data_IF_722941901296
#
_entry.id   IF_722941901296
#
_cell.length_a   1.000
_cell.length_b   1.000
_cell.length_c   1.000
_cell.angle_alpha   90.00
_cell.angle_beta   90.00
_cell.angle_gamma   90.00
#
_symmetry.space_group_name_H-M   'P 1'
#
loop_
_entity.id
_entity.type
_entity.pdbx_description
1 polymer ?
#
# COMPACT_ATOMS: atom_id res chain seq x y z
N UNK A 1 0.34 -24.90 22.58
CA UNK A 1 1.04 -24.65 21.20
C UNK A 1 1.20 -23.22 21.49
N UNK A 2 2.72 -23.43 21.19
CA UNK A 2 3.13 -21.95 20.40
C UNK A 2 2.55 -21.44 18.69
N UNK A 3 1.61 -20.31 18.87
CA UNK A 3 1.01 -20.49 18.03
C UNK A 3 2.23 -19.92 16.76
N UNK A 4 1.90 -20.44 15.43
CA UNK A 4 2.63 -19.66 14.27
C UNK A 4 2.81 -18.34 14.49
N UNK A 5 2.50 -17.35 14.82
CA UNK A 5 2.83 -16.20 15.06
C UNK A 5 4.10 -16.15 15.62
N UNK A 6 4.36 -17.14 17.12
CA UNK A 6 5.43 -16.91 17.81
C UNK A 6 6.72 -17.29 16.64
N UNK A 7 6.62 -18.05 15.68
CA UNK A 7 7.43 -18.86 14.74
C UNK A 7 7.85 -17.29 13.97
N UNK A 8 6.82 -16.59 12.69
CA UNK A 8 6.83 -15.37 12.41
C UNK A 8 7.51 -14.45 13.23
N UNK A 9 7.15 -14.00 14.48
CA UNK A 9 7.58 -12.95 15.38
C UNK A 9 9.01 -13.06 15.63
N UNK A 10 9.77 -13.95 15.59
CA UNK A 10 10.66 -14.14 15.57
C UNK A 10 11.52 -14.10 14.05
N UNK A 11 11.85 -13.12 13.88
CA UNK A 11 12.52 -12.05 12.98
C UNK A 11 13.57 -12.76 13.20
N UNK A 12 14.12 -13.96 12.57
CA UNK A 12 15.60 -14.53 13.09
C UNK A 12 15.99 -14.14 12.44
N UNK A 13 17.60 -14.06 13.11
CA UNK A 13 18.85 -13.44 12.88
C UNK A 13 19.13 -13.56 11.22
N UNK A 14 18.27 -14.85 10.53
CA UNK A 14 18.52 -15.19 9.05
C UNK A 14 17.48 -13.94 8.36
N UNK A 15 16.66 -13.06 8.47
CA UNK A 15 15.90 -12.60 7.59
C UNK A 15 16.29 -10.90 7.40
N UNK A 16 16.73 -10.50 5.80
CA UNK A 16 16.94 -9.24 5.83
C UNK A 16 15.91 -8.38 4.47
N UNK A 17 15.94 -6.85 5.18
CA UNK A 17 16.28 -6.78 6.26
C UNK A 17 15.84 -7.20 7.80
N UNK A 18 16.59 -7.28 8.80
CA UNK A 18 16.57 -7.82 10.45
C UNK A 18 16.42 -6.78 11.09
N UNK A 19 16.24 -6.95 12.83
CA UNK A 19 16.20 -5.79 13.51
C UNK A 19 17.17 -4.69 13.86
N UNK A 20 18.42 -5.09 13.08
CA UNK A 20 19.55 -4.25 13.07
C UNK A 20 19.73 -3.45 12.08
N UNK A 21 18.76 -3.80 10.61
CA UNK A 21 18.18 -2.69 9.71
C UNK A 21 17.41 -1.97 10.64
N UNK A 22 16.28 -2.22 10.68
CA UNK A 22 15.05 -1.76 11.79
C UNK A 22 14.94 -0.67 12.70
N UNK A 23 16.25 -0.97 13.85
CA UNK A 23 16.75 -0.22 14.62
C UNK A 23 15.27 -0.59 15.91
N UNK A 24 16.12 -0.23 17.38
CA UNK A 24 15.12 -0.58 18.29
C UNK A 24 13.84 0.24 18.20
N UNK A 25 13.96 1.60 17.63
CA UNK A 25 12.74 2.16 17.76
C UNK A 25 11.32 1.72 17.07
N UNK A 26 11.67 0.49 16.07
CA UNK A 26 10.96 -0.37 15.38
C UNK A 26 10.38 -1.59 16.02
N UNK A 27 11.32 -1.92 17.19
CA UNK A 27 11.08 -3.04 17.51
C UNK A 27 9.27 -2.78 19.01
N UNK A 28 8.45 -2.97 18.35
CA UNK A 28 7.39 -2.99 19.78
C UNK A 28 7.40 -4.60 19.69
N UNK A 29 6.57 -4.57 20.77
CA UNK A 29 6.29 -6.09 21.59
C UNK A 29 4.57 -6.47 20.94
N UNK A 30 4.87 -7.55 19.06
CA UNK A 30 5.83 -7.93 18.70
C UNK A 30 6.84 -6.97 18.13
N UNK A 31 7.77 -7.24 17.78
CA UNK A 31 8.83 -6.74 16.70
C UNK A 31 8.39 -6.81 15.42
N UNK A 32 7.77 -5.11 15.07
CA UNK A 32 7.54 -4.85 13.28
C UNK A 32 8.50 -4.06 12.84
N UNK A 33 8.46 -4.22 11.47
CA UNK A 33 8.55 -3.25 10.22
C UNK A 33 8.72 -2.04 10.79
N UNK A 34 9.40 -0.89 10.36
CA UNK A 34 8.83 0.71 10.71
C UNK A 34 7.84 1.19 9.46
N UNK A 35 7.44 0.30 8.43
CA UNK A 35 6.96 0.74 7.04
C UNK A 35 5.45 -0.03 7.90
N UNK A 36 4.45 0.50 6.04
CA UNK A 36 3.00 0.10 5.92
C UNK A 36 3.53 -1.14 5.36
N UNK A 37 1.77 -1.62 5.13
CA UNK A 37 1.31 -2.13 4.01
C UNK A 37 -0.08 -1.70 3.76
N UNK A 38 -0.20 -2.44 2.51
CA UNK A 38 -1.77 -2.41 1.96
C UNK A 38 -2.75 -2.06 2.75
N UNK A 39 -4.56 -1.70 3.22
CA UNK A 39 -4.59 -1.35 4.67
C UNK A 39 -6.18 -2.73 4.44
N UNK A 40 -5.84 -3.87 3.91
CA UNK A 40 -6.81 -4.83 3.58
C UNK A 40 -7.35 -5.18 4.81
N UNK A 41 -7.18 -5.53 5.41
CA UNK A 41 -7.53 -5.74 7.10
C UNK A 41 -9.33 -5.48 7.61
N UNK A 42 -9.58 -4.26 7.20
CA UNK A 42 -10.97 -3.85 7.38
C UNK A 42 -11.49 -4.46 6.86
N UNK A 43 -11.46 -4.87 5.41
CA UNK A 43 -12.44 -5.76 4.08
C UNK A 43 -11.93 -6.93 4.45
N UNK A 44 -11.07 -7.91 5.18
CA UNK A 44 -11.16 -9.34 5.51
C UNK A 44 -11.57 -9.02 6.73
N UNK A 45 -12.24 -8.27 7.43
CA UNK A 45 -12.56 -8.41 8.81
C UNK A 45 -14.21 -8.45 8.79
N UNK A 46 -15.07 -7.61 7.56
CA UNK A 46 -16.11 -7.32 7.22
C UNK A 46 -16.73 -8.87 6.22
N UNK A 47 -15.57 -9.09 5.47
CA UNK A 47 -15.71 -10.32 5.10
C UNK A 47 -16.27 -11.96 5.35
N UNK A 48 -15.00 -12.00 7.01
CA UNK A 48 -15.36 -13.20 7.84
C UNK A 48 -16.41 -12.80 8.91
N UNK A 49 -16.67 -11.55 8.93
CA UNK A 49 -18.16 -11.24 9.92
C UNK A 49 -19.04 -11.46 9.16
N UNK A 50 -19.16 -11.52 7.42
CA UNK A 50 -20.94 -11.89 7.34
C UNK A 50 -20.35 -13.29 6.88
N UNK A 51 -19.18 -14.22 6.66
CA UNK A 51 -19.30 -15.73 6.07
C UNK A 51 -19.29 -16.45 7.16
N UNK A 52 -19.26 -16.23 8.35
CA UNK A 52 -19.29 -16.83 9.84
C UNK A 52 -20.59 -17.36 10.13
N UNK A 53 -20.70 -18.58 10.03
CA UNK A 53 -22.32 -19.25 10.48
C UNK A 53 -22.94 -18.95 11.73
N UNK A 54 -21.65 -18.80 12.63
CA UNK A 54 -21.07 -18.21 14.14
C UNK A 54 -21.45 -16.84 14.41
N UNK A 55 -22.94 -16.21 14.57
CA UNK A 55 -23.01 -15.02 14.81
C UNK A 55 -22.78 -14.67 15.56
N UNK A 56 -22.68 -14.98 16.65
CA UNK A 56 -22.07 -14.65 18.31
C UNK A 56 -20.65 -14.68 18.49
N UNK A 57 -20.10 -15.60 17.69
CA UNK A 57 -18.22 -15.55 17.02
C UNK A 57 -18.18 -14.25 16.52
N UNK A 58 -18.66 -14.15 15.11
CA UNK A 58 -18.70 -13.02 14.76
C UNK A 58 -18.49 -11.66 14.96
N UNK A 59 -19.81 -11.79 15.54
CA UNK A 59 -19.45 -10.25 16.33
C UNK A 59 -18.72 -9.79 17.60
N UNK A 60 -18.52 -10.80 18.20
CA UNK A 60 -17.09 -10.86 19.18
C UNK A 60 -16.18 -10.37 18.91
N UNK A 61 -15.94 -11.26 17.98
CA UNK A 61 -14.22 -10.82 17.01
C UNK A 61 -14.09 -9.55 16.41
N UNK A 62 -15.56 -9.39 15.92
CA UNK A 62 -15.14 -7.85 15.22
C UNK A 62 -15.49 -6.78 16.14
N UNK A 63 -16.39 -7.04 17.44
CA UNK A 63 -16.01 -6.00 18.36
C UNK A 63 -14.69 -6.05 19.29
N UNK A 64 -13.71 -6.92 18.77
CA UNK A 64 -12.77 -6.84 19.65
C UNK A 64 -11.61 -6.52 18.81
N UNK A 65 -11.65 -6.66 16.88
CA UNK A 65 -10.71 -6.00 16.03
C UNK A 65 -11.13 -4.28 15.52
N UNK A 66 -12.35 -4.20 15.57
CA UNK A 66 -12.64 -2.72 15.44
C UNK A 66 -11.57 -1.41 16.17
N UNK A 67 -11.57 -1.88 17.23
CA UNK A 67 -11.03 -0.31 17.87
C UNK A 67 -9.35 -0.29 17.21
N UNK A 68 -8.67 -1.72 16.61
CA UNK A 68 -7.39 -1.66 16.24
C UNK A 68 -7.73 -1.22 15.04
N UNK A 69 -8.41 -1.76 14.05
CA UNK A 69 -9.01 -1.44 12.48
C UNK A 69 -8.90 0.43 12.56
N UNK A 70 -9.53 0.63 13.47
CA UNK A 70 -9.97 2.24 13.64
C UNK A 70 -8.73 3.17 14.18
N UNK A 71 -8.03 2.70 14.96
CA UNK A 71 -6.95 3.29 15.42
C UNK A 71 -5.90 3.03 14.23
N UNK A 72 -5.69 1.98 13.18
CA UNK A 72 -4.68 2.08 12.32
C UNK A 72 -5.18 3.02 11.47
N UNK A 73 -6.55 3.16 10.75
CA UNK A 73 -6.73 4.06 9.73
C UNK A 73 -6.89 5.32 10.40
N UNK A 74 -6.99 5.48 11.66
CA UNK A 74 -6.41 7.16 12.22
C UNK A 74 -4.97 7.37 11.39
N UNK A 75 -4.20 6.55 12.33
CA UNK A 75 -2.87 6.32 12.39
C UNK A 75 -2.47 6.51 10.33
N UNK A 76 -2.86 5.85 9.46
CA UNK A 76 -2.86 6.19 7.88
C UNK A 76 -3.40 7.86 7.83
N UNK A 77 -4.15 8.04 7.94
CA UNK A 77 -4.62 9.49 7.84
C UNK A 77 -3.40 10.62 8.93
N UNK A 78 -3.23 10.43 9.87
CA UNK A 78 -2.38 11.07 10.79
C UNK A 78 -1.63 11.35 10.59
N UNK A 79 -0.82 10.00 10.29
CA UNK A 79 0.96 10.03 9.58
C UNK A 79 1.44 10.08 7.65
N UNK A 80 0.19 10.43 6.95
CA UNK A 80 0.12 9.86 5.82
C UNK A 80 -0.42 11.13 4.65
N UNK A 81 -1.40 11.60 5.46
CA UNK A 81 -2.05 12.73 5.02
C UNK A 81 -2.69 13.93 6.07
N UNK A 82 -1.26 14.59 6.28
CA UNK A 82 -1.48 15.54 7.02
C UNK A 82 -2.27 17.11 6.79
N UNK A 83 -2.64 17.26 5.60
CA UNK A 83 -3.24 18.20 4.58
C UNK A 83 -4.43 18.08 4.51
N UNK A 84 -5.29 16.39 5.32
CA UNK A 84 -6.41 16.51 4.58
C UNK A 84 -6.93 16.28 3.56
N UNK A 85 -6.16 15.80 2.63
CA UNK A 85 -6.42 15.47 0.94
C UNK A 85 -7.54 14.59 0.55
N UNK A 86 -7.48 13.79 1.60
CA UNK A 86 -8.46 12.39 1.50
C UNK A 86 -7.67 10.93 0.86
N UNK A 87 -5.94 11.52 0.89
CA UNK A 87 -5.44 10.54 0.13
C UNK A 87 -3.90 10.70 0.91
N UNK A 88 -3.44 9.28 1.31
CA UNK A 88 -2.54 8.60 1.90
C UNK A 88 -1.56 8.75 1.13
N UNK A 89 0.09 9.19 1.65
CA UNK A 89 1.05 8.76 1.10
C UNK A 89 1.60 8.30 1.19
N UNK A 90 2.44 6.74 0.38
CA UNK A 90 3.70 6.08 1.01
C UNK A 90 4.69 6.55 0.85
N UNK A 91 6.06 6.04 1.45
CA UNK A 91 6.92 6.41 1.26
C UNK A 91 8.31 6.05 1.72
N UNK A 92 7.67 4.26 1.08
CA UNK A 92 8.38 3.53 0.56
C UNK A 92 7.75 2.43 -0.77
N UNK A 93 8.15 1.84 -1.75
CA UNK A 93 7.75 1.49 -2.48
C UNK A 93 7.39 -0.20 -2.27
N UNK A 94 7.95 -0.85 -0.58
CA UNK A 94 7.47 -1.95 -0.31
C UNK A 94 5.87 -1.85 -0.15
N UNK A 95 5.47 -0.70 0.70
CA UNK A 95 4.16 -0.19 1.33
C UNK A 95 2.85 -0.22 0.12
N UNK A 96 3.35 -0.31 -0.92
CA UNK A 96 2.50 -0.33 -2.01
C UNK A 96 2.19 -1.86 -2.16
N UNK A 97 3.10 -3.29 -1.96
CA UNK A 97 2.04 -4.55 -2.18
C UNK A 97 3.11 -4.65 -3.49
N UNK A 98 3.19 -3.92 -4.60
CA UNK A 98 3.96 -3.87 -5.65
C UNK A 98 5.19 -3.54 -6.04
N UNK A 99 6.11 -3.85 -5.18
CA UNK A 99 7.35 -3.36 -5.16
C UNK A 99 8.11 -2.69 -5.61
N UNK A 100 8.37 -4.05 -7.14
CA UNK A 100 8.92 -3.81 -8.18
C UNK A 100 8.21 -3.11 -9.47
N UNK A 101 7.45 -2.33 -9.08
CA UNK A 101 6.72 -1.59 -9.99
C UNK A 101 7.71 -0.87 -11.03
N UNK A 102 7.40 -0.19 -12.41
CA UNK A 102 8.30 0.34 -12.82
C UNK A 102 7.93 2.14 -12.86
N UNK A 103 6.32 1.71 -11.81
CA UNK A 103 5.68 3.67 -11.51
C UNK A 103 6.54 4.06 -10.39
N UNK A 104 7.71 2.86 -9.48
CA UNK A 104 8.51 3.70 -8.93
C UNK A 104 9.95 4.13 -9.49
N UNK A 105 10.68 3.41 -10.77
CA UNK A 105 11.72 3.76 -11.15
C UNK A 105 12.06 5.37 -11.24
N UNK A 106 11.16 6.75 -11.67
CA UNK A 106 11.84 7.80 -11.27
C UNK A 106 11.14 8.83 -9.85
N UNK A 107 10.25 8.30 -9.35
CA UNK A 107 10.75 8.70 -7.98
C UNK A 107 11.51 8.28 -6.67
N UNK A 108 11.87 6.60 -7.57
CA UNK A 108 13.28 6.04 -6.20
C UNK A 108 14.73 6.75 -7.01
N UNK A 109 14.80 7.04 -8.42
CA UNK A 109 16.09 7.68 -8.90
C UNK A 109 16.70 8.69 -8.21
N UNK A 110 15.44 9.25 -7.46
CA UNK A 110 16.11 10.57 -6.20
C UNK A 110 16.55 10.27 -4.97
N UNK A 111 16.34 8.85 -4.53
CA UNK A 111 16.79 8.65 -3.66
C UNK A 111 18.37 8.46 -3.15
N UNK A 112 19.44 9.34 -2.40
CA UNK A 112 20.40 8.98 -2.49
C UNK A 112 20.86 7.86 -2.16
N UNK A 113 21.88 7.11 -2.34
CA UNK A 113 22.39 5.97 -1.75
C UNK A 113 23.90 6.65 -1.08
N UNK A 114 23.79 6.74 0.34
CA UNK A 114 24.89 6.77 1.03
C UNK A 114 25.78 6.23 1.92
N UNK A 115 26.67 5.72 2.48
CA UNK A 115 27.23 5.53 3.37
C UNK A 115 25.91 4.02 4.10
N UNK A 116 26.02 3.25 2.75
CA UNK A 116 25.21 2.03 3.05
C UNK A 116 26.47 0.90 4.09
N UNK A 117 25.74 0.45 4.99
CA UNK A 117 27.05 -0.74 5.12
C UNK A 117 26.84 -1.91 4.40
N UNK A 118 27.80 -2.60 4.33
CA UNK A 118 27.46 -4.24 3.67
C UNK A 118 26.47 -5.14 3.81
N UNK A 119 25.83 -5.50 3.02
CA UNK A 119 25.01 -6.62 3.53
C UNK A 119 24.82 -7.57 2.50
N UNK A 120 24.12 -8.84 2.36
CA UNK A 120 23.72 -9.45 1.67
C UNK A 120 22.31 -9.94 1.06
N UNK A 121 21.67 -10.12 0.04
CA UNK A 121 20.36 -10.02 -0.37
C UNK A 121 20.19 -11.29 -0.37
N UNK A 122 19.09 -11.69 0.67
CA UNK A 122 18.64 -13.41 0.72
C UNK A 122 16.79 -13.30 -0.84
N UNK A 123 16.60 -12.68 -0.22
CA UNK A 123 15.65 -12.79 -1.58
C UNK A 123 16.25 -13.35 -2.89
N UNK A 124 17.51 -13.18 -3.44
CA UNK A 124 17.91 -13.71 -4.68
C UNK A 124 18.13 -15.14 -4.79
N UNK A 125 18.43 -15.95 -3.27
CA UNK A 125 18.75 -17.30 -3.02
C UNK A 125 17.27 -18.44 -3.67
N UNK A 126 16.59 -17.85 -3.56
CA UNK A 126 15.40 -19.09 -4.13
C UNK A 126 14.45 -18.70 -5.62
N UNK A 127 14.54 -17.45 -5.84
CA UNK A 127 14.11 -16.45 -7.23
C UNK A 127 14.79 -16.56 -8.20
N UNK A 128 14.60 -16.64 -9.29
CA UNK A 128 15.96 -15.83 -10.11
C UNK A 128 15.86 -14.82 -10.08
N UNK A 129 17.28 -14.25 -10.28
CA UNK A 129 17.61 -12.66 -9.71
C UNK A 129 16.79 -11.26 -10.52
N UNK A 130 16.70 -12.12 -11.83
CA UNK A 130 16.25 -11.19 -12.89
C UNK A 130 14.84 -10.50 -12.67
N UNK A 131 14.08 -11.58 -11.97
CA UNK A 131 12.64 -11.41 -11.17
C UNK A 131 12.66 -10.26 -10.25
N UNK A 132 13.73 -9.98 -9.58
CA UNK A 132 13.65 -9.00 -8.53
C UNK A 132 14.32 -8.05 -8.65
N UNK A 133 13.86 -6.65 -7.79
CA UNK A 133 14.94 -5.35 -8.09
C UNK A 133 16.38 -5.70 -8.21
N UNK A 134 16.86 -4.60 -9.13
CA UNK A 134 17.81 -4.28 -9.33
C UNK A 134 19.08 -4.14 -8.17
N UNK A 135 19.96 -4.40 -7.96
CA UNK A 135 20.87 -3.96 -6.69
C UNK A 135 20.86 -2.01 -6.45
N UNK A 136 20.68 -1.27 -7.71
CA UNK A 136 20.73 0.25 -7.37
C UNK A 136 19.42 0.44 -6.32
N UNK A 137 18.42 -0.34 -7.12
CA UNK A 137 16.69 -0.03 -6.43
C UNK A 137 17.13 -0.53 -4.97
N UNK A 138 17.28 -1.99 -4.64
CA UNK A 138 17.54 -2.32 -3.17
C UNK A 138 17.92 -1.52 -2.43
N UNK A 139 18.99 -1.20 -2.77
CA UNK A 139 20.22 0.18 -2.39
C UNK A 139 19.49 1.42 -1.64
N UNK A 140 18.56 1.49 -2.59
CA UNK A 140 17.62 3.22 -1.85
C UNK A 140 16.48 2.56 -1.46
N UNK A 141 15.97 1.06 -1.11
CA UNK A 141 14.84 0.99 -0.82
C UNK A 141 15.81 0.66 0.71
N UNK A 142 16.80 0.18 1.29
CA UNK A 142 17.64 0.45 2.49
C UNK A 142 18.13 1.80 2.86
N UNK A 143 18.51 2.76 2.08
CA UNK A 143 18.40 4.26 1.93
C UNK A 143 17.61 4.97 2.95
N UNK A 144 16.06 4.27 2.21
CA UNK A 144 15.02 4.96 2.84
C UNK A 144 15.02 4.54 4.50
N UNK A 145 15.01 3.10 4.12
CA UNK A 145 14.91 2.70 5.95
C UNK A 145 15.34 3.18 7.27
N UNK A 146 17.16 3.29 6.77
CA UNK A 146 18.27 4.07 7.06
C UNK A 146 18.28 5.38 7.33
N UNK A 147 17.34 6.31 6.40
CA UNK A 147 16.83 7.89 6.56
C UNK A 147 15.63 7.37 8.37
N UNK A 148 14.88 6.45 7.97
CA UNK A 148 13.59 6.65 8.49
C UNK A 148 14.16 5.99 9.96
N UNK A 149 14.94 5.26 10.25
CA UNK A 149 15.72 5.12 11.54
C UNK A 149 16.09 6.26 12.15
N UNK A 150 16.96 7.14 11.20
CA UNK A 150 17.73 8.10 11.97
C UNK A 150 16.69 9.37 12.42
N UNK A 151 15.08 9.56 11.36
CA UNK A 151 14.15 10.17 12.77
C UNK A 151 13.13 9.42 12.98
N UNK A 152 13.59 8.28 13.81
CA UNK A 152 13.26 7.51 14.96
C UNK A 152 12.16 7.26 14.57
N UNK A 153 11.77 7.03 13.36
CA UNK A 153 9.89 6.32 12.92
C UNK A 153 8.93 8.01 13.13
N UNK A 154 9.56 8.85 13.37
CA UNK A 154 8.39 10.30 13.29
C UNK A 154 7.88 10.52 12.29
N UNK A 155 6.78 10.45 11.96
CA UNK A 155 5.37 10.37 10.81
C UNK A 155 5.92 11.59 10.26
N UNK A 156 6.04 12.43 11.10
CA UNK A 156 6.20 14.00 10.39
C UNK A 156 7.60 14.12 9.67
N UNK A 157 8.61 13.88 10.47
CA UNK A 157 9.76 13.82 10.03
C UNK A 157 10.43 13.51 8.81
N UNK A 158 9.27 11.89 8.70
CA UNK A 158 9.55 10.92 7.56
C UNK A 158 8.49 11.75 6.54
N UNK A 159 7.18 12.17 6.47
CA UNK A 159 6.49 13.05 5.56
C UNK A 159 7.23 13.99 4.83
N UNK A 160 7.88 15.42 5.70
CA UNK A 160 8.99 16.57 5.00
C UNK A 160 9.99 15.91 4.45
N UNK A 161 10.85 15.26 5.07
CA UNK A 161 11.97 14.44 4.43
C UNK A 161 12.27 13.39 3.80
N UNK A 162 11.61 12.72 3.70
CA UNK A 162 11.66 11.64 2.68
C UNK A 162 11.45 11.98 0.88
N UNK A 163 12.68 11.47 0.64
CA UNK A 163 12.73 12.09 -0.85
C UNK A 163 11.65 11.23 -2.00
N UNK A 164 11.12 9.68 -1.61
CA UNK A 164 10.34 9.14 -2.16
C UNK A 164 9.30 9.05 -1.15
N UNK A 165 8.03 10.09 -2.26
CA UNK A 165 6.74 10.11 -1.61
C UNK A 165 5.51 10.05 -2.73
N UNK A 166 4.87 9.06 -2.98
CA UNK A 166 4.02 8.73 -3.88
C UNK A 166 2.05 8.51 -3.13
N UNK A 167 1.70 9.44 -3.43
CA UNK A 167 0.48 9.30 -3.36
C UNK A 167 -0.24 7.64 -4.67
N UNK A 168 -0.36 6.53 -4.01
CA UNK A 168 -0.19 5.32 -4.61
C UNK A 168 -2.06 5.22 -5.20
N UNK A 169 -2.54 5.13 -6.34
CA UNK A 169 -3.53 4.81 -6.36
C UNK A 169 -4.57 3.42 -6.09
N UNK A 170 -3.31 2.68 -5.92
CA UNK A 170 -3.85 0.89 -5.81
C UNK A 170 -3.81 1.42 -4.14
N UNK A 171 -2.75 1.95 -3.19
CA UNK A 171 -3.21 1.67 -1.68
C UNK A 171 -4.16 2.90 -1.61
N UNK A 172 -4.55 3.40 -1.79
CA UNK A 172 -5.73 4.81 -1.76
C UNK A 172 -6.88 3.87 -2.38
N UNK A 173 -7.12 3.45 -2.90
CA UNK A 173 -8.12 2.68 -3.85
C UNK A 173 -8.52 1.22 -2.09
N UNK A 174 -7.44 0.49 -1.87
CA UNK A 174 -7.59 -0.19 -1.35
C UNK A 174 -8.47 0.13 0.21
N UNK A 175 -7.22 1.84 0.52
CA UNK A 175 -7.92 2.33 2.22
C UNK A 175 -9.36 2.54 1.65
N UNK A 176 -9.64 3.02 0.60
CA UNK A 176 -10.88 3.74 0.51
C UNK A 176 -12.40 2.54 0.65
N UNK A 177 -11.54 1.39 0.22
CA UNK A 177 -12.63 0.19 0.17
C UNK A 177 -12.42 -0.29 1.25
N UNK A 178 -11.38 -0.66 2.52
CA UNK A 178 -11.47 -0.66 3.63
C UNK A 178 -12.31 0.01 4.58
N UNK A 179 -12.28 1.69 4.39
CA UNK A 179 -13.02 2.00 5.17
C UNK A 179 -14.62 1.78 4.87
N UNK A 180 -15.33 1.79 3.62
CA UNK A 180 -16.67 1.67 3.44
C UNK A 180 -17.21 0.47 4.22
N UNK A 181 -15.55 -0.90 4.07
CA UNK A 181 -16.32 -1.83 4.79
C UNK A 181 -15.72 -1.61 6.61
N UNK A 182 -15.16 -0.77 6.86
CA UNK A 182 -15.24 -0.45 8.30
C UNK A 182 -16.51 0.56 8.73
N UNK A 183 -16.54 1.37 8.08
CA UNK A 183 -18.24 1.86 8.21
C UNK A 183 -19.33 1.09 8.47
N UNK A 184 -19.23 0.02 7.88
CA UNK A 184 -20.38 -1.18 7.38
C UNK A 184 -20.43 -1.68 8.66
N UNK A 185 -19.07 -2.31 9.18
CA UNK A 185 -18.75 -2.94 10.45
C UNK A 185 -19.41 -2.06 11.83
N UNK A 186 -18.90 -0.68 11.53
CA UNK A 186 -19.21 0.21 12.94
C UNK A 186 -21.01 0.38 13.00
N UNK A 187 -21.50 0.36 11.90
CA UNK A 187 -23.07 0.08 11.76
C UNK A 187 -23.26 -1.46 12.42
N UNK A 188 -23.20 -2.22 11.87
CA UNK A 188 -23.58 -3.51 12.27
C UNK A 188 -23.29 -3.30 14.11
N UNK A 189 -22.00 -3.29 14.88
CA UNK A 189 -21.87 -3.35 15.78
C UNK A 189 -22.49 -2.02 17.19
N UNK A 190 -22.78 -0.69 16.14
CA UNK A 190 -23.88 0.32 17.04
C UNK A 190 -22.68 0.84 17.27
N UNK A 191 -21.52 1.01 16.57
CA UNK A 191 -20.25 2.32 16.71
C UNK A 191 -20.58 3.30 16.37
N UNK A 192 -19.57 4.54 16.68
CA UNK A 192 -20.05 6.07 15.94
C UNK A 192 -19.16 5.73 14.47
N UNK A 193 -20.06 6.05 13.42
CA UNK A 193 -19.33 5.95 12.06
C UNK A 193 -18.80 6.67 11.59
N UNK A 194 -18.87 8.44 12.05
CA UNK A 194 -18.53 10.24 11.85
C UNK A 194 -17.53 9.93 11.36
N UNK A 195 -16.35 9.60 11.96
CA UNK A 195 -15.03 9.74 11.66
C UNK A 195 -14.48 8.87 10.41
N UNK A 196 -15.14 7.79 10.06
CA UNK A 196 -15.10 7.08 8.60
C UNK A 196 -15.51 7.62 7.52
N UNK A 197 -17.17 8.43 7.91
CA UNK A 197 -17.80 8.48 6.68
C UNK A 197 -16.65 9.49 6.65
N UNK A 198 -16.25 10.94 6.83
CA UNK A 198 -15.07 12.06 6.58
C UNK A 198 -14.40 11.31 5.70
N UNK A 199 -13.67 10.52 6.10
CA UNK A 199 -12.73 9.72 5.26
C UNK A 199 -12.93 8.85 3.70
N UNK A 200 -14.44 7.92 3.70
CA UNK A 200 -14.65 8.03 3.08
C UNK A 200 -14.97 9.17 1.89
N UNK A 201 -15.73 10.54 2.02
CA UNK A 201 -15.88 11.56 1.52
C UNK A 201 -14.72 12.00 0.83
N UNK A 202 -14.11 12.62 2.01
CA UNK A 202 -12.28 12.89 1.40
C UNK A 202 -11.41 12.40 0.06
N UNK A 203 -11.42 10.90 0.58
CA UNK A 203 -11.08 10.05 -0.02
C UNK A 203 -11.59 9.46 -1.58
N UNK A 204 -13.05 9.56 -1.73
CA UNK A 204 -13.78 9.69 -3.14
C UNK A 204 -13.27 10.72 -4.10
N UNK A 205 -13.35 12.38 -3.19
CA UNK A 205 -12.83 13.51 -3.66
C UNK A 205 -11.49 13.83 -4.56
N UNK A 206 -10.68 13.23 -3.15
CA UNK A 206 -9.22 12.76 -3.84
C UNK A 206 -8.70 11.70 -4.65
N UNK A 207 -9.28 10.68 -4.67
CA UNK A 207 -9.71 9.37 -6.05
C UNK A 207 -9.88 9.50 -7.33
N UNK A 208 -10.84 10.47 -7.17
CA UNK A 208 -11.40 10.95 -8.50
C UNK A 208 -9.99 12.01 -9.22
N UNK A 209 -9.56 12.74 -8.24
CA UNK A 209 -8.25 14.14 -8.75
C UNK A 209 -7.12 13.29 -9.43
N UNK A 210 -6.61 11.81 -8.95
CA UNK A 210 -5.95 11.11 -9.96
C UNK A 210 -6.18 10.38 -11.28
N UNK A 211 -7.41 10.65 -11.44
CA UNK A 211 -7.96 9.97 -13.37
C UNK A 211 -7.41 11.41 -13.77
N UNK A 212 -6.91 10.54 -15.04
CA UNK A 212 -5.86 11.40 -16.14
C UNK A 212 -7.50 11.34 -17.38
N UNK A 213 -7.72 12.36 -17.44
CA UNK A 213 -8.48 12.56 -18.51
C UNK A 213 -8.26 11.75 -19.99
N UNK A 214 -7.05 12.81 -20.42
CA UNK A 214 -6.38 12.46 -21.77
C UNK A 214 -6.12 10.70 -22.03
N UNK A 215 -5.51 9.76 -20.93
CA UNK A 215 -5.16 8.63 -20.59
C UNK A 215 -6.49 7.85 -20.35
N UNK A 216 -7.41 8.06 -20.18
CA UNK A 216 -9.05 7.75 -19.93
C UNK A 216 -8.95 6.35 -18.62
N UNK A 217 -7.34 7.12 -17.40
CA UNK A 217 -6.71 5.82 -16.71
C UNK A 217 -6.53 6.58 -15.38
N UNK A 218 -6.49 6.02 -14.69
CA UNK A 218 -5.97 6.42 -12.75
C UNK A 218 -4.63 6.43 -13.03
N UNK A 219 -3.41 7.32 -12.76
CA UNK A 219 -2.23 7.43 -12.06
C UNK A 219 -1.86 7.85 -10.53
N UNK A 220 -1.25 7.09 -10.07
CA UNK A 220 -0.43 7.38 -8.83
C UNK A 220 0.52 8.85 -9.16
N UNK A 221 0.62 9.58 -8.21
CA UNK A 221 1.11 10.98 -8.01
C UNK A 221 2.24 11.21 -7.06
N UNK A 222 3.57 11.38 -8.08
CA UNK A 222 4.70 11.80 -7.54
C UNK A 222 4.39 13.16 -6.98
N UNK A 223 4.48 12.82 -5.21
CA UNK A 223 4.02 14.43 -4.29
C UNK A 223 5.24 15.30 -4.14
N UNK A 224 6.86 14.53 -4.70
CA UNK A 224 8.26 15.13 -4.83
C UNK A 224 8.35 16.08 -6.06
N UNK A 225 7.81 15.31 -7.07
CA UNK A 225 8.20 16.03 -8.33
C UNK A 225 6.86 17.10 -9.01
N UNK A 226 5.60 16.83 -7.98
CA UNK A 226 4.48 17.60 -8.88
C UNK A 226 3.42 17.06 -9.95
N UNK A 227 3.95 15.56 -9.91
CA UNK A 227 3.20 15.43 -11.31
C UNK A 227 2.86 13.79 -11.33
N UNK A 228 1.81 13.10 -12.48
CA UNK A 228 1.04 12.00 -12.47
C UNK A 228 2.64 11.41 -12.97
N UNK A 229 2.34 9.83 -12.04
CA UNK A 229 3.45 8.98 -12.83
C UNK A 229 2.89 7.83 -13.73
N UNK A 230 3.21 8.34 -15.33
CA UNK A 230 2.00 8.14 -16.33
C UNK A 230 2.66 6.76 -16.52
N UNK A 231 2.65 5.46 -15.79
CA UNK A 231 2.78 4.23 -15.84
C UNK A 231 1.68 3.44 -15.96
N UNK A 232 1.10 3.04 -16.78
CA UNK A 232 -0.59 2.12 -16.61
C UNK A 232 -0.04 0.83 -15.91
N UNK A 233 -0.43 0.68 -14.68
CA UNK A 233 -0.27 -0.60 -13.85
C UNK A 233 -1.64 -1.23 -13.63
N UNK A 234 -1.71 -2.35 -13.09
CA UNK A 234 -2.71 -2.52 -12.86
C UNK A 234 -3.31 -1.91 -11.22
N UNK A 235 -2.42 -1.29 -10.60
CA UNK A 235 -3.13 -0.36 -9.64
C UNK A 235 -4.25 0.73 -9.75
N UNK A 236 -4.19 0.79 -11.64
CA UNK A 236 -4.98 2.11 -12.00
C UNK A 236 -6.30 0.98 -12.10
N UNK A 237 -6.67 0.48 -12.15
CA UNK A 237 -7.73 -0.32 -11.90
C UNK A 237 -8.46 -0.64 -10.52
N UNK A 238 -7.43 -0.67 -9.70
CA UNK A 238 -8.38 -0.60 -8.22
C UNK A 238 -9.13 0.28 -7.78
N UNK A 239 -9.49 1.77 -8.21
CA UNK A 239 -10.46 2.44 -8.12
C UNK A 239 -11.90 1.70 -7.93
N UNK A 240 -12.04 0.66 -8.88
CA UNK A 240 -13.39 -0.29 -9.42
C UNK A 240 -13.47 -1.16 -8.27
N UNK A 241 -12.25 -1.13 -7.70
CA UNK A 241 -12.74 -2.08 -6.26
C UNK A 241 -13.10 -1.46 -5.16
N UNK A 242 -12.63 -0.43 -5.12
CA UNK A 242 -13.49 1.10 -4.16
C UNK A 242 -14.61 1.09 -4.25
N UNK A 243 -15.24 1.30 -5.55
CA UNK A 243 -16.48 1.67 -6.04
C UNK A 243 -16.64 2.84 -6.43
N UNK A 244 -15.65 3.70 -6.52
CA UNK A 244 -15.09 4.85 -6.54
C UNK A 244 -15.83 5.36 -7.89
N UNK A 245 -15.05 5.07 -9.36
CA UNK A 245 -15.80 5.56 -10.38
C UNK A 245 -17.47 5.83 -10.45
N UNK A 246 -17.60 6.81 -11.37
CA UNK A 246 -19.25 6.58 -11.96
C UNK A 246 -19.22 5.74 -13.04
N UNK A 247 -19.98 5.54 -13.77
CA UNK A 247 -20.56 4.71 -15.13
C UNK A 247 -19.79 5.06 -16.03
N UNK A 248 -19.12 5.90 -16.36
CA UNK A 248 -18.66 6.47 -17.34
C UNK A 248 -17.24 5.67 -17.95
N UNK A 249 -16.35 6.58 -16.27
CA UNK A 249 -15.06 6.03 -16.04
C UNK A 249 -15.15 4.54 -16.19
N UNK A 250 -15.55 3.49 -15.34
CA UNK A 250 -16.02 2.77 -15.06
C UNK A 250 -16.10 1.55 -16.28
N UNK A 251 -16.82 2.34 -17.48
CA UNK A 251 -16.58 1.84 -18.60
C UNK A 251 -15.26 1.36 -19.28
N UNK A 252 -14.85 2.71 -18.99
CA UNK A 252 -13.66 3.03 -19.84
C UNK A 252 -12.57 1.91 -19.04
N UNK A 253 -12.60 2.03 -18.10
CA UNK A 253 -11.73 0.84 -17.34
C UNK A 253 -11.73 -0.33 -18.20
N UNK A 254 -13.09 -1.03 -17.81
CA UNK A 254 -13.48 -2.31 -18.57
C UNK A 254 -12.93 -2.56 -19.65
N UNK A 255 -13.33 -1.51 -20.58
CA UNK A 255 -12.54 -1.43 -22.42
C UNK A 255 -10.92 -1.47 -22.42
N UNK A 256 -10.28 -0.48 -21.16
CA UNK A 256 -9.12 -0.84 -20.65
C UNK A 256 -8.74 -2.31 -20.70
N UNK A 257 -8.84 -2.68 -19.80
CA UNK A 257 -9.02 -4.16 -19.34
C UNK A 257 -9.24 -5.48 -20.28
N UNK A 258 -10.20 -5.29 -21.31
CA UNK A 258 -10.46 -6.12 -22.43
C UNK A 258 -9.04 -6.07 -23.27
N UNK A 259 -8.65 -4.82 -23.65
CA UNK A 259 -7.41 -4.57 -24.39
C UNK A 259 -6.02 -4.98 -24.16
N UNK A 260 -6.09 -5.10 -22.52
CA UNK A 260 -4.95 -5.86 -22.00
C UNK A 260 -5.21 -7.46 -21.87
N UNK A 261 -6.19 -7.83 -21.68
CA UNK A 261 -6.35 -9.43 -21.90
C UNK A 261 -6.49 -9.98 -23.46
N UNK A 262 -6.59 -8.96 -24.61
CA UNK A 262 -6.09 -9.74 -25.77
C UNK A 262 -4.66 -10.05 -26.09
N UNK A 263 -3.59 -9.11 -25.36
CA UNK A 263 -2.40 -8.77 -25.60
C UNK A 263 -1.35 -9.88 -24.24
N UNK A 264 -2.28 -10.41 -23.70
CA UNK A 264 -1.71 -10.73 -22.06
C UNK A 264 -2.53 -12.34 -21.84
N UNK A 265 -1.56 -13.50 -21.82
CA UNK A 265 -2.10 -14.54 -21.15
C UNK A 265 -3.15 -14.04 -20.00
N UNK A 266 -3.15 -13.32 -19.05
CA UNK A 266 -4.05 -13.16 -18.02
C UNK A 266 -4.35 -12.07 -18.08
N UNK A 267 -5.66 -11.63 -18.17
CA UNK A 267 -6.57 -10.28 -18.18
C UNK A 267 -5.96 -9.17 -17.36
N UNK A 268 -5.52 -9.05 -16.21
CA UNK A 268 -4.25 -8.24 -15.81
C UNK A 268 -3.42 -8.50 -15.27
N UNK A 269 -2.52 -8.19 -16.39
CA UNK A 269 -0.79 -8.18 -15.64
C UNK A 269 -0.48 -7.08 -14.80
N UNK A 270 0.72 -7.07 -14.27
CA UNK A 270 0.91 -5.73 -12.95
C UNK A 270 1.45 -4.64 -13.77
N UNK A 271 1.68 -4.66 -15.02
CA UNK A 271 1.73 -3.41 -16.29
C UNK A 271 1.06 -3.48 -17.52
N UNK A 272 0.64 -2.62 -18.23
CA UNK A 272 0.17 -2.75 -19.79
C UNK A 272 0.76 -3.00 -20.81
N UNK A 273 0.17 -4.32 -21.18
CA UNK A 273 1.18 -5.43 -22.14
C UNK A 273 1.52 -4.64 -23.15
N UNK A 274 1.33 -3.27 -23.64
CA UNK A 274 1.89 -2.60 -24.50
C UNK A 274 3.20 -2.32 -24.13
N UNK A 275 3.05 -1.45 -22.65
CA UNK A 275 4.12 -0.89 -22.16
C UNK A 275 5.50 -1.56 -22.30
N UNK A 276 7.01 -0.67 -22.52
CA UNK A 276 8.08 -1.01 -22.76
C UNK A 276 8.40 -1.70 -21.54
N UNK A 277 8.02 -1.60 -20.27
CA UNK A 277 8.47 -2.15 -19.10
C UNK A 277 7.55 -3.44 -18.64
N UNK A 278 6.79 -4.24 -19.88
CA UNK A 278 5.97 -5.29 -19.71
C UNK A 278 7.13 -6.71 -20.21
N UNK A 279 7.47 -7.44 -19.61
CA UNK A 279 8.47 -8.76 -19.56
C UNK A 279 7.71 -10.10 -19.34
N UNK A 280 6.91 -10.72 -20.51
CA UNK A 280 6.09 -11.45 -20.31
C UNK A 280 7.03 -12.63 -19.49
N UNK A 281 6.57 -13.44 -18.43
CA UNK A 281 7.14 -14.11 -17.90
C UNK A 281 6.39 -16.03 -18.35
#
# INVERSE_FOLDING_TARGET
>A
RRDAWDEVSGMDEGYFPGPDVWGREARGQPATSGITQPPVVGTVVRYLYEKDPDRDRARSRARYLFPKLLAYHRWLYHARDPYRTGLVVIVHPWESGMDNSPAWDKPLSRVPVENLPPYERRDVKHVNPEERPRKEDYDRYLSLLYLFRRLEYDPRGIYRQSPFKVVDVGFNAILQRANRDLYALAVLLQEDPYEIEEWIVRGEVGLEALWDREAGFYFSWDLVAGEPIAVKTSAGFLPLFAGTPHQGRASLLAQEAERWGEKARYLLPSVDPTSPFFEPG
#
